data_IF_170239920525
#
_entry.id   IF_170239920525
#
_cell.length_a   1.000
_cell.length_b   1.000
_cell.length_c   1.000
_cell.angle_alpha   90.00
_cell.angle_beta   90.00
_cell.angle_gamma   90.00
#
_symmetry.space_group_name_H-M   'P 1'
#
loop_
_entity.id
_entity.type
_entity.pdbx_description
1 polymer ?
#
# COMPACT_ATOMS: atom_id res chain seq x y z
N UNK A 1 -51.67 -14.93 41.75
CA UNK A 1 -51.10 -14.71 40.89
C UNK A 1 -50.05 -13.21 41.59
N UNK A 2 -49.50 -12.51 40.65
CA UNK A 2 -48.10 -12.81 39.43
C UNK A 2 -47.34 -12.25 40.44
N UNK A 3 -45.89 -13.18 40.66
CA UNK A 3 -44.69 -13.65 39.62
C UNK A 3 -44.24 -12.53 39.23
N UNK A 4 -42.91 -12.00 39.45
CA UNK A 4 -41.39 -11.78 39.18
C UNK A 4 -41.46 -10.46 38.48
N UNK A 5 -40.88 -9.40 39.25
CA UNK A 5 -40.35 -8.03 38.45
C UNK A 5 -38.91 -8.34 39.05
N UNK A 6 -38.15 -9.24 38.87
CA UNK A 6 -36.81 -9.21 38.63
C UNK A 6 -35.98 -9.24 37.47
N UNK A 7 -36.41 -8.54 36.45
CA UNK A 7 -35.48 -8.87 35.23
C UNK A 7 -35.11 -7.17 34.59
N UNK A 8 -34.42 -6.01 35.64
CA UNK A 8 -34.09 -5.27 35.77
C UNK A 8 -32.37 -5.60 35.93
N UNK A 9 -31.42 -5.04 35.13
CA UNK A 9 -30.13 -5.95 35.26
C UNK A 9 -29.23 -6.69 34.75
N UNK A 10 -29.48 -7.60 33.71
CA UNK A 10 -28.57 -8.61 33.02
C UNK A 10 -28.88 -8.35 31.79
N UNK A 11 -29.43 -7.56 30.89
CA UNK A 11 -29.39 -7.72 29.22
C UNK A 11 -28.34 -6.27 28.64
N UNK A 12 -27.64 -5.70 29.38
CA UNK A 12 -26.41 -4.51 28.17
C UNK A 12 -25.29 -5.02 28.85
N UNK A 13 -24.49 -5.87 29.55
CA UNK A 13 -23.15 -6.26 28.96
C UNK A 13 -22.81 -7.26 28.31
N UNK A 14 -23.51 -8.04 27.31
CA UNK A 14 -23.48 -9.33 26.33
C UNK A 14 -23.66 -8.41 24.70
N UNK A 15 -23.97 -8.07 24.31
CA UNK A 15 -24.33 -6.96 23.35
C UNK A 15 -23.48 -5.98 22.74
N UNK A 16 -22.83 -5.33 23.56
CA UNK A 16 -21.37 -4.25 23.49
C UNK A 16 -20.13 -5.39 23.10
N UNK A 17 -19.87 -6.34 23.32
CA UNK A 17 -18.81 -7.41 22.91
C UNK A 17 -18.77 -7.68 21.01
N UNK A 18 -19.75 -7.94 21.06
CA UNK A 18 -20.05 -8.50 19.60
C UNK A 18 -20.21 -7.02 18.45
N UNK A 19 -20.56 -6.36 18.82
CA UNK A 19 -20.39 -5.35 17.87
C UNK A 19 -18.60 -4.27 17.78
N UNK A 20 -17.85 -4.43 18.43
CA UNK A 20 -16.36 -4.40 18.70
C UNK A 20 -15.47 -4.89 17.92
N UNK A 21 -15.99 -6.17 17.04
CA UNK A 21 -15.21 -7.15 16.27
C UNK A 21 -15.36 -6.70 15.05
N UNK A 22 -16.22 -5.31 14.39
CA UNK A 22 -16.78 -5.81 13.15
C UNK A 22 -15.88 -4.23 12.52
N UNK A 23 -15.09 -3.28 13.49
CA UNK A 23 -14.32 -2.52 12.26
C UNK A 23 -13.27 -2.24 12.99
N UNK A 24 -12.70 -3.45 12.80
CA UNK A 24 -11.21 -3.45 12.94
C UNK A 24 -10.68 -3.70 11.57
N UNK A 25 -11.12 -2.89 10.50
CA UNK A 25 -10.48 -3.00 9.21
C UNK A 25 -8.61 -2.90 9.22
N UNK A 26 -8.44 -4.10 8.72
CA UNK A 26 -7.06 -4.20 8.97
C UNK A 26 -6.50 -3.08 8.24
N UNK A 27 -6.06 -1.96 8.44
CA UNK A 27 -5.30 -0.38 7.96
C UNK A 27 -4.23 -1.72 6.98
N UNK A 28 -4.32 -1.91 5.69
CA UNK A 28 -3.19 -2.04 4.72
C UNK A 28 -1.87 -1.23 5.34
N UNK A 29 -1.07 -2.32 5.45
CA UNK A 29 0.36 -2.20 5.86
C UNK A 29 1.50 -1.51 4.95
N UNK A 30 1.29 -0.38 5.21
CA UNK A 30 2.42 0.67 4.07
C UNK A 30 3.69 -0.11 3.60
N UNK A 31 4.23 -0.46 1.99
CA UNK A 31 4.36 -0.95 1.72
C UNK A 31 5.26 -0.14 0.38
N UNK A 32 5.85 0.27 0.87
CA UNK A 32 6.63 1.25 -0.08
C UNK A 32 7.06 1.06 -1.59
N UNK A 33 7.47 -0.70 -1.94
CA UNK A 33 8.21 -1.13 -3.04
C UNK A 33 6.96 -2.09 -3.78
N UNK A 34 5.63 -1.99 -3.48
CA UNK A 34 4.93 -3.05 -3.69
C UNK A 34 4.69 -3.15 -5.28
N UNK A 35 5.04 -1.96 -6.40
CA UNK A 35 4.99 -2.26 -7.78
C UNK A 35 6.63 -2.54 -8.04
N UNK A 36 7.68 -2.19 -7.66
CA UNK A 36 8.99 -2.16 -8.07
C UNK A 36 9.56 -3.37 -7.88
N UNK A 37 9.22 -4.09 -6.19
CA UNK A 37 9.64 -5.25 -5.97
C UNK A 37 9.46 -6.38 -7.14
N UNK A 38 7.93 -6.47 -7.86
CA UNK A 38 8.14 -7.58 -8.89
C UNK A 38 8.76 -7.42 -10.11
N UNK A 39 9.59 -6.59 -9.97
CA UNK A 39 10.82 -5.96 -11.22
C UNK A 39 11.82 -6.60 -10.87
N UNK A 40 12.43 -6.06 -9.44
CA UNK A 40 13.87 -6.46 -8.98
C UNK A 40 13.95 -7.60 -7.97
N UNK A 41 12.98 -7.68 -7.27
CA UNK A 41 13.24 -8.96 -6.21
C UNK A 41 13.21 -9.98 -6.63
N UNK A 42 13.65 -11.43 -6.41
CA UNK A 42 13.39 -12.87 -6.69
C UNK A 42 15.05 -13.02 -8.07
N UNK A 43 15.13 -14.34 -8.09
CA UNK A 43 16.60 -15.15 -8.96
C UNK A 43 15.71 -15.02 -10.32
N UNK A 44 14.70 -14.96 -10.50
CA UNK A 44 14.25 -14.92 -11.73
C UNK A 44 14.41 -13.79 -12.37
N UNK A 45 14.43 -12.54 -11.73
CA UNK A 45 14.42 -11.19 -12.02
C UNK A 45 16.05 -10.61 -12.41
N UNK A 46 16.89 -11.42 -12.16
CA UNK A 46 18.39 -10.78 -12.42
C UNK A 46 18.71 -10.27 -13.93
N UNK A 47 17.77 -10.55 -14.73
CA UNK A 47 17.74 -9.73 -16.77
C UNK A 47 17.65 -8.35 -16.03
N UNK A 48 16.00 -8.51 -15.65
CA UNK A 48 15.89 -6.74 -14.94
C UNK A 48 17.09 -6.19 -14.41
N UNK A 49 17.62 -6.49 -13.54
CA UNK A 49 18.51 -6.01 -12.48
C UNK A 49 19.93 -6.04 -13.43
N UNK A 50 20.14 -6.47 -14.34
CA UNK A 50 21.92 -6.46 -15.04
C UNK A 50 20.92 -4.78 -16.13
N UNK A 51 20.16 -4.70 -16.66
CA UNK A 51 19.53 -3.60 -17.37
C UNK A 51 19.36 -2.54 -16.53
N UNK A 52 18.86 -2.23 -15.24
CA UNK A 52 19.08 -1.46 -14.04
C UNK A 52 20.43 -1.55 -14.25
N UNK A 53 21.20 -1.98 -13.73
CA UNK A 53 22.86 -1.76 -13.64
C UNK A 53 23.27 -0.80 -14.56
N UNK A 54 22.87 -1.07 -16.06
CA UNK A 54 23.36 -0.63 -16.97
C UNK A 54 23.22 1.22 -17.07
N UNK A 55 21.96 1.34 -16.53
CA UNK A 55 21.37 2.80 -16.63
C UNK A 55 22.19 3.35 -15.23
N UNK A 56 23.14 2.71 -14.43
CA UNK A 56 23.65 2.92 -13.07
C UNK A 56 23.16 3.16 -11.76
N UNK A 57 22.31 1.92 -11.76
CA UNK A 57 21.35 1.56 -10.46
C UNK A 57 22.53 0.75 -9.57
N UNK A 58 22.85 1.33 -8.63
CA UNK A 58 23.78 -0.07 -7.74
C UNK A 58 22.69 -1.10 -6.82
N UNK A 59 23.26 -1.37 -6.02
CA UNK A 59 22.87 -2.39 -4.89
C UNK A 59 21.58 -1.97 -4.16
N UNK A 60 21.98 -1.27 -3.52
CA UNK A 60 21.56 -0.37 -2.15
C UNK A 60 20.16 0.43 -3.09
N UNK A 61 20.32 0.35 -4.44
CA UNK A 61 19.14 1.10 -4.78
C UNK A 61 17.73 0.28 -5.13
N UNK A 62 17.83 -0.59 -5.16
CA UNK A 62 16.76 -1.69 -5.23
C UNK A 62 15.95 -2.01 -4.00
N UNK A 63 16.62 -1.79 -2.83
CA UNK A 63 16.05 -1.31 -1.93
C UNK A 63 14.76 -0.35 -1.58
N UNK A 64 14.98 0.82 -2.29
CA UNK A 64 14.27 1.96 -2.75
C UNK A 64 13.20 1.38 -3.57
N UNK A 65 12.24 2.49 -3.48
CA UNK A 65 11.31 3.02 -3.95
C UNK A 65 11.88 3.35 -5.81
N UNK A 66 11.01 2.80 -6.52
CA UNK A 66 11.56 3.45 -8.03
C UNK A 66 10.25 4.21 -8.71
N UNK A 67 10.80 5.84 -8.62
CA UNK A 67 9.85 6.72 -9.51
C UNK A 67 10.06 6.91 -10.48
N UNK A 68 9.00 6.50 -11.63
CA UNK A 68 8.96 7.23 -12.65
C UNK A 68 8.79 8.20 -12.96
N UNK A 69 9.58 9.13 -13.59
CA UNK A 69 9.12 10.59 -13.76
C UNK A 69 8.61 10.98 -15.15
N UNK A 70 7.58 10.85 -15.47
CA UNK A 70 7.12 10.81 -17.34
C UNK A 70 7.03 12.59 -17.35
N UNK A 71 8.06 13.05 -17.94
CA UNK A 71 8.11 14.58 -18.54
C UNK A 71 7.91 14.34 -20.24
N UNK A 72 6.84 15.19 -20.55
CA UNK A 72 6.02 15.58 -22.01
C UNK A 72 6.66 16.56 -22.21
N UNK A 73 7.79 17.15 -22.39
CA UNK A 73 8.71 17.70 -22.99
C UNK A 73 8.65 17.19 -24.50
N UNK A 74 8.81 18.26 -25.41
CA UNK A 74 8.52 17.76 -26.50
C UNK A 74 9.15 19.47 -27.45
N UNK A 75 9.80 19.10 -28.65
CA UNK A 75 10.25 20.56 -29.05
C UNK A 75 9.55 21.17 -30.55
N UNK A 76 8.50 20.31 -30.63
CA UNK A 76 7.18 20.50 -31.76
C UNK A 76 5.73 21.02 -31.83
N UNK A 77 6.48 20.54 -30.19
CA UNK A 77 4.46 21.89 -29.41
C UNK A 77 5.11 22.94 -28.44
N UNK A 78 4.88 24.03 -29.08
CA UNK A 78 5.20 25.15 -27.78
C UNK A 78 4.73 24.67 -26.03
N UNK A 79 3.71 24.28 -25.56
CA UNK A 79 3.11 24.32 -24.23
C UNK A 79 3.55 23.35 -23.63
N UNK A 80 4.71 22.50 -23.92
CA UNK A 80 5.58 21.80 -23.28
C UNK A 80 7.16 21.51 -23.37
N UNK A 81 7.53 22.99 -24.29
CA UNK A 81 9.11 23.09 -24.37
C UNK A 81 9.27 23.36 -22.94
N UNK A 82 9.58 23.92 -21.98
CA UNK A 82 9.79 24.12 -20.77
C UNK A 82 9.95 23.26 -19.86
N UNK A 83 9.19 22.14 -19.84
CA UNK A 83 9.66 21.28 -18.99
C UNK A 83 10.75 20.20 -19.12
N UNK A 84 11.89 20.67 -19.55
CA UNK A 84 13.53 20.25 -19.53
C UNK A 84 14.20 20.26 -17.86
#
# INVERSE_FOLDING_TARGET
MPKKNTVKKKATKATKKATKKATKAKRAKYKPREFSSKVVDGDDRAPSRAMLHAVGFRKDDFTRSHVGIASTWANVAPCNMHID
#
